data_IF_949683141396
#
_entry.id   IF_949683141396
#
_cell.length_a   1.000
_cell.length_b   1.000
_cell.length_c   1.000
_cell.angle_alpha   90.00
_cell.angle_beta   90.00
_cell.angle_gamma   90.00
#
_symmetry.space_group_name_H-M   'P 1'
#
loop_
_entity.id
_entity.type
_entity.pdbx_description
1 polymer ?
#
# COMPACT_ATOMS: atom_id res chain seq x y z
N UNK A 1 -26.55 -2.61 -17.70
CA UNK A 1 -25.84 -2.89 -17.20
C UNK A 1 -25.37 -3.48 -15.12
N UNK A 2 -24.91 -4.94 -15.13
CA UNK A 2 -24.70 -4.84 -13.71
C UNK A 2 -23.59 -4.53 -13.25
N UNK A 3 -23.80 -3.89 -11.89
CA UNK A 3 -23.29 -2.74 -11.35
C UNK A 3 -21.68 -4.10 -10.64
N UNK A 4 -20.13 -3.69 -10.85
CA UNK A 4 -19.12 -3.91 -10.66
C UNK A 4 -18.88 -3.25 -9.09
N UNK A 5 -20.19 -3.97 -8.43
CA UNK A 5 -19.91 -3.52 -6.55
C UNK A 5 -20.06 -4.59 -6.20
N UNK A 6 -18.71 -5.42 -5.23
CA UNK A 6 -18.64 -5.69 -4.51
C UNK A 6 -17.22 -6.97 -4.90
N UNK A 7 -16.87 -6.84 -3.73
CA UNK A 7 -15.61 -8.05 -3.42
C UNK A 7 -14.19 -7.73 -4.19
N UNK A 8 -13.66 -6.48 -3.71
CA UNK A 8 -12.31 -6.88 -3.33
C UNK A 8 -12.23 -6.46 -1.66
N UNK A 9 -11.63 -7.94 -1.37
CA UNK A 9 -11.90 -7.91 0.58
C UNK A 9 -10.38 -7.29 0.61
N UNK A 10 -10.53 -5.91 1.43
CA UNK A 10 -9.39 -5.65 2.37
C UNK A 10 -8.64 -6.53 2.90
N UNK A 11 -7.34 -6.74 1.47
CA UNK A 11 -6.29 -7.69 1.66
C UNK A 11 -4.60 -7.26 2.34
N UNK A 12 -4.73 -5.60 3.50
CA UNK A 12 -4.06 -5.37 4.05
C UNK A 12 -3.87 -6.48 4.89
N UNK A 13 -4.57 -7.42 5.51
CA UNK A 13 -4.40 -8.26 6.66
C UNK A 13 -3.35 -9.76 5.74
N UNK A 14 -3.21 -9.95 4.58
CA UNK A 14 -3.49 -10.70 4.28
C UNK A 14 -1.77 -11.22 3.25
N UNK A 15 -0.81 -9.98 3.33
CA UNK A 15 -0.12 -9.58 2.84
C UNK A 15 1.82 -9.99 3.95
N UNK A 16 1.53 -10.55 4.78
CA UNK A 16 2.37 -11.36 5.88
C UNK A 16 2.75 -12.41 6.06
N UNK A 17 1.97 -13.22 4.97
CA UNK A 17 2.01 -14.68 5.01
C UNK A 17 2.34 -15.10 3.72
N UNK A 18 3.77 -15.03 4.05
CA UNK A 18 4.77 -16.62 2.82
C UNK A 18 5.99 -16.69 3.72
N UNK A 19 6.37 -17.10 4.82
CA UNK A 19 7.34 -18.14 5.44
C UNK A 19 6.07 -19.11 5.29
N UNK A 20 5.90 -20.00 4.12
CA UNK A 20 5.30 -21.20 4.30
C UNK A 20 6.13 -22.12 4.62
N UNK A 21 6.82 -22.06 5.54
CA UNK A 21 8.01 -23.45 5.41
C UNK A 21 7.89 -24.04 7.11
N UNK A 22 7.45 -23.44 8.24
CA UNK A 22 7.53 -23.82 9.29
C UNK A 22 5.56 -24.12 10.06
N UNK A 23 4.86 -23.78 9.27
CA UNK A 23 3.24 -23.83 9.35
C UNK A 23 3.09 -25.45 10.23
N UNK A 24 3.74 -26.12 10.19
CA UNK A 24 3.76 -27.60 10.92
C UNK A 24 4.12 -27.70 12.06
N UNK A 25 4.76 -26.90 12.65
CA UNK A 25 5.66 -27.06 13.47
C UNK A 25 4.60 -26.51 15.39
N UNK A 26 3.38 -25.39 14.82
CA UNK A 26 3.46 -24.02 15.72
C UNK A 26 2.13 -24.60 16.28
N UNK A 27 1.38 -26.05 15.69
CA UNK A 27 -0.05 -26.12 16.00
C UNK A 27 -0.14 -26.41 17.51
N UNK A 28 0.98 -26.99 17.97
CA UNK A 28 0.40 -27.44 19.46
C UNK A 28 1.93 -26.96 20.49
N UNK A 29 2.30 -25.88 20.47
CA UNK A 29 2.91 -25.36 21.52
C UNK A 29 2.16 -24.55 22.60
N UNK A 30 2.00 -24.38 23.44
CA UNK A 30 0.98 -23.78 24.56
C UNK A 30 1.67 -22.45 24.87
N UNK A 31 1.06 -21.56 24.85
CA UNK A 31 1.52 -20.37 24.80
C UNK A 31 3.48 -19.55 25.91
N UNK A 32 3.45 -20.84 26.65
CA UNK A 32 4.65 -20.25 27.63
C UNK A 32 5.71 -20.77 27.10
N UNK A 33 5.48 -21.73 25.85
CA UNK A 33 6.69 -22.34 25.04
C UNK A 33 7.14 -20.84 23.63
N UNK A 34 5.77 -20.35 23.39
CA UNK A 34 6.10 -19.22 22.72
C UNK A 34 6.56 -18.10 23.54
N UNK A 35 6.51 -17.54 24.58
CA UNK A 35 7.56 -16.86 25.15
C UNK A 35 8.69 -16.50 25.24
N UNK A 36 8.75 -18.44 25.58
CA UNK A 36 10.55 -18.53 26.17
C UNK A 36 11.07 -18.71 24.62
N UNK A 37 10.25 -18.90 23.12
CA UNK A 37 11.18 -19.12 21.93
C UNK A 37 11.14 -17.43 21.17
N UNK A 38 10.16 -16.45 21.49
CA UNK A 38 10.05 -15.37 21.52
C UNK A 38 11.26 -14.36 22.22
N UNK A 39 11.88 -14.73 23.27
CA UNK A 39 13.04 -14.16 24.06
C UNK A 39 14.37 -15.13 23.40
N UNK A 40 14.26 -15.80 23.07
CA UNK A 40 15.24 -16.35 21.96
C UNK A 40 15.89 -16.04 21.17
N UNK A 41 14.97 -15.64 20.32
CA UNK A 41 14.84 -15.09 19.03
C UNK A 41 14.87 -13.97 18.42
N UNK A 42 14.41 -13.12 19.94
CA UNK A 42 14.84 -11.33 20.12
C UNK A 42 16.07 -11.20 19.89
N UNK A 43 17.10 -11.57 20.36
CA UNK A 43 18.15 -11.64 20.77
C UNK A 43 19.00 -12.04 19.57
N UNK A 44 18.56 -12.34 18.57
CA UNK A 44 19.20 -12.87 17.11
C UNK A 44 18.36 -12.30 15.85
N UNK A 45 17.21 -11.70 16.07
CA UNK A 45 17.02 -10.71 15.22
C UNK A 45 17.72 -9.19 14.54
N UNK A 46 18.38 -9.71 13.63
CA UNK A 46 19.17 -9.29 12.25
C UNK A 46 17.86 -7.85 11.71
N UNK A 47 18.37 -6.70 12.83
CA UNK A 47 17.72 -5.57 12.42
C UNK A 47 17.78 -5.07 10.98
N UNK A 48 18.38 -4.99 10.18
CA UNK A 48 18.74 -5.09 8.70
C UNK A 48 17.46 -5.85 7.98
N UNK A 49 17.66 -7.11 8.25
CA UNK A 49 16.89 -7.75 7.96
C UNK A 49 15.80 -7.88 8.06
N UNK A 50 14.95 -7.53 8.79
CA UNK A 50 13.40 -7.52 9.02
C UNK A 50 13.30 -6.01 8.49
N UNK A 51 13.99 -4.85 8.23
CA UNK A 51 13.79 -3.75 7.52
C UNK A 51 13.40 -4.07 6.59
N UNK A 52 14.59 -4.97 5.57
CA UNK A 52 14.58 -5.19 4.38
C UNK A 52 13.11 -6.17 3.95
N UNK A 53 12.90 -6.76 4.56
CA UNK A 53 11.59 -7.76 4.66
C UNK A 53 10.61 -6.82 4.24
N UNK A 54 10.13 -6.21 5.46
CA UNK A 54 9.23 -4.70 6.01
C UNK A 54 9.19 -4.01 4.26
N UNK A 55 10.36 -3.59 4.25
CA UNK A 55 10.51 -2.68 2.90
C UNK A 55 10.00 -3.10 1.72
N UNK A 56 10.40 -4.36 1.68
CA UNK A 56 10.42 -5.23 0.46
C UNK A 56 8.79 -5.37 0.23
N UNK A 57 7.92 -5.79 1.29
CA UNK A 57 6.23 -6.24 0.94
C UNK A 57 5.68 -4.89 1.46
N UNK A 58 5.84 -3.49 1.81
CA UNK A 58 5.45 -2.87 1.70
C UNK A 58 5.44 -2.04 0.37
N UNK A 59 7.16 -2.32 -0.27
CA UNK A 59 6.59 -1.74 -1.92
C UNK A 59 5.60 -2.68 -2.64
N UNK A 60 5.75 -3.84 -2.97
CA UNK A 60 5.00 -4.95 -3.32
C UNK A 60 3.55 -3.97 -2.66
N UNK A 61 2.75 -4.09 -1.77
CA UNK A 61 1.41 -3.46 -1.14
C UNK A 61 0.98 -2.42 -2.12
N UNK A 62 2.34 -1.15 -2.06
CA UNK A 62 2.49 0.51 -2.46
C UNK A 62 2.37 0.49 -4.19
N UNK A 63 2.72 -0.79 -5.05
CA UNK A 63 3.14 -0.99 -6.54
C UNK A 63 1.90 -0.20 -7.48
N UNK A 64 0.29 -0.06 -6.88
CA UNK A 64 -0.54 0.22 -7.80
C UNK A 64 -0.68 1.17 -8.18
N UNK A 65 0.06 2.68 -7.86
CA UNK A 65 -0.34 3.52 -7.98
C UNK A 65 1.21 4.30 -7.84
N UNK A 66 2.48 3.91 -7.23
CA UNK A 66 3.05 4.67 -6.95
C UNK A 66 4.46 3.88 -7.63
N UNK A 67 5.45 4.82 -8.01
CA UNK A 67 6.54 4.21 -8.62
C UNK A 67 7.48 3.60 -7.76
N UNK A 68 8.26 2.25 -8.05
CA UNK A 68 8.94 1.78 -6.98
C UNK A 68 10.02 2.79 -6.21
N UNK A 69 10.68 3.71 -6.76
CA UNK A 69 11.02 4.50 -5.69
C UNK A 69 10.39 5.10 -4.55
N UNK A 70 9.69 5.68 -5.15
CA UNK A 70 8.91 6.57 -4.02
C UNK A 70 8.16 5.96 -2.85
N UNK A 71 7.59 4.35 -3.40
CA UNK A 71 7.09 3.04 -2.95
C UNK A 71 8.12 3.01 -1.17
N UNK A 72 9.76 2.67 -1.65
CA UNK A 72 10.76 2.73 -1.15
C UNK A 72 11.02 3.80 -0.29
N UNK A 73 10.97 5.04 -0.79
CA UNK A 73 11.33 5.84 0.32
C UNK A 73 10.06 6.01 1.07
N UNK A 74 8.77 6.04 1.09
CA UNK A 74 7.75 6.08 1.87
C UNK A 74 7.49 4.94 3.00
N UNK A 75 7.62 3.55 2.43
CA UNK A 75 8.37 2.36 3.16
C UNK A 75 9.72 2.23 4.17
N UNK A 76 11.08 2.74 3.55
CA UNK A 76 11.80 2.79 4.48
C UNK A 76 11.82 3.96 5.48
N UNK A 77 11.39 5.03 4.85
CA UNK A 77 10.49 6.37 5.99
C UNK A 77 9.99 5.58 7.07
N UNK A 78 8.92 5.01 7.07
CA UNK A 78 7.72 4.59 7.70
C UNK A 78 8.29 3.76 9.03
N UNK A 79 9.07 2.14 8.36
CA UNK A 79 10.28 1.55 9.15
C UNK A 79 10.88 2.85 10.11
N UNK A 80 11.49 3.43 9.44
CA UNK A 80 12.60 3.97 10.39
C UNK A 80 11.52 4.94 11.46
N UNK A 81 10.62 5.44 11.11
CA UNK A 81 9.98 6.12 12.52
C UNK A 81 8.98 5.28 12.98
N UNK A 82 8.35 4.51 12.77
CA UNK A 82 7.81 3.81 13.78
C UNK A 82 9.03 3.03 14.78
N UNK A 83 10.22 2.42 14.72
CA UNK A 83 11.05 2.45 14.84
C UNK A 83 11.58 3.38 16.59
N UNK A 84 12.03 4.79 15.63
CA UNK A 84 12.45 5.45 16.55
C UNK A 84 11.22 6.16 17.70
N UNK A 85 9.62 5.31 17.56
CA UNK A 85 9.20 5.27 18.56
C UNK A 85 9.27 4.52 20.11
N UNK A 86 9.86 3.30 19.59
CA UNK A 86 10.48 2.76 20.72
C UNK A 86 11.91 3.55 21.05
N UNK A 87 12.21 3.10 22.75
CA UNK A 87 13.10 3.41 23.46
C UNK A 87 14.63 3.16 22.71
N UNK A 88 14.41 1.43 22.43
CA UNK A 88 15.03 0.30 21.38
C UNK A 88 14.83 0.37 20.64
N UNK A 89 15.22 0.86 19.10
CA UNK A 89 14.99 0.53 17.96
C UNK A 89 14.75 -1.15 17.26
N UNK A 90 15.20 -2.24 18.40
CA UNK A 90 15.45 -3.20 18.10
C UNK A 90 13.76 -3.73 18.37
N UNK A 91 13.42 -3.16 19.44
CA UNK A 91 11.81 -3.64 20.06
C UNK A 91 10.87 -3.77 18.84
N UNK A 92 10.84 -2.46 18.27
CA UNK A 92 9.92 -2.62 17.00
C UNK A 92 10.12 -3.83 15.88
N UNK A 93 11.36 -4.45 16.19
CA UNK A 93 11.80 -5.25 14.64
C UNK A 93 11.27 -6.39 15.59
N UNK A 94 11.40 -6.55 16.89
CA UNK A 94 10.68 -8.01 17.14
C UNK A 94 9.40 -8.04 17.82
N UNK A 95 8.74 -6.81 17.80
CA UNK A 95 7.58 -6.50 17.36
C UNK A 95 6.24 -7.32 16.01
N UNK A 96 7.49 -6.13 15.02
CA UNK A 96 6.81 -6.49 13.69
C UNK A 96 7.41 -8.17 13.59
N UNK A 97 7.81 -8.86 13.87
CA UNK A 97 8.94 -10.25 13.88
C UNK A 97 7.73 -11.30 14.53
N UNK A 98 7.30 -10.75 15.95
CA UNK A 98 6.60 -11.41 16.54
C UNK A 98 4.83 -11.62 15.84
N UNK A 99 4.78 -10.63 15.99
CA UNK A 99 3.28 -10.36 15.10
C UNK A 99 3.14 -11.12 13.95
N UNK A 100 4.46 -10.88 12.69
CA UNK A 100 4.70 -12.40 11.90
C UNK A 100 4.19 -13.61 11.96
N UNK A 101 5.21 -13.83 13.33
CA UNK A 101 4.37 -15.35 13.39
C UNK A 101 3.48 -15.64 14.45
N UNK A 102 2.49 -14.83 15.03
CA UNK A 102 1.76 -14.72 15.57
C UNK A 102 0.37 -13.62 15.18
N UNK A 103 0.00 -13.55 14.07
CA UNK A 103 -1.21 -12.35 13.45
C UNK A 103 -2.38 -12.46 14.29
N UNK A 104 -2.78 -13.11 15.05
CA UNK A 104 -3.97 -13.45 15.84
C UNK A 104 -4.01 -12.60 17.06
N UNK A 105 -2.61 -12.16 17.65
CA UNK A 105 -2.38 -11.25 18.38
C UNK A 105 -2.68 -10.18 18.26
N UNK A 106 -3.83 -9.96 18.67
CA UNK A 106 -4.62 -8.60 18.66
C UNK A 106 -4.19 -7.74 18.96
N UNK A 107 -3.70 -8.00 20.26
CA UNK A 107 -2.91 -6.45 21.35
C UNK A 107 -1.82 -6.35 20.58
N UNK A 108 -0.84 -7.51 19.80
CA UNK A 108 0.62 -6.23 19.44
C UNK A 108 0.12 -6.29 18.19
N UNK A 109 -1.09 -6.75 17.10
CA UNK A 109 -1.61 -5.92 15.94
C UNK A 109 -2.03 -4.58 16.17
N UNK A 110 -2.92 -4.22 17.12
CA UNK A 110 -3.08 -3.10 17.32
C UNK A 110 -1.77 -1.74 17.94
N UNK A 111 -0.97 -2.08 18.34
CA UNK A 111 -0.23 -1.45 19.20
C UNK A 111 1.05 -1.24 17.75
N UNK A 112 1.23 -2.35 16.73
CA UNK A 112 1.91 -1.99 15.40
C UNK A 112 1.16 -1.25 14.56
N UNK A 113 -0.55 -1.17 14.82
CA UNK A 113 -1.15 -0.91 13.81
C UNK A 113 -1.31 0.63 13.88
N UNK A 114 -1.48 1.12 15.06
CA UNK A 114 -1.46 2.63 15.94
C UNK A 114 -0.21 3.47 14.84
N UNK A 115 1.43 2.67 15.80
CA UNK A 115 2.73 3.09 15.30
C UNK A 115 2.75 3.02 13.80
N UNK A 116 2.21 2.50 12.98
CA UNK A 116 2.57 2.49 11.52
C UNK A 116 1.50 3.64 11.21
N UNK A 117 0.22 3.76 11.46
CA UNK A 117 -0.67 4.73 10.68
C UNK A 117 -0.15 6.11 11.49
N UNK A 118 0.27 6.17 12.13
CA UNK A 118 1.13 7.39 12.88
C UNK A 118 2.47 7.83 12.24
N UNK A 119 3.47 6.97 11.74
CA UNK A 119 4.33 7.12 10.90
C UNK A 119 4.30 7.09 9.97
N UNK A 120 3.12 6.01 9.26
CA UNK A 120 2.82 6.34 7.58
C UNK A 120 2.66 7.89 7.27
N UNK A 121 1.73 7.99 7.86
CA UNK A 121 1.11 9.73 7.69
C UNK A 121 2.20 10.97 7.54
N UNK A 122 2.95 11.18 9.03
CA UNK A 122 4.10 12.22 8.75
C UNK A 122 5.42 11.66 7.52
N UNK A 123 5.35 10.54 6.96
CA UNK A 123 6.06 9.98 5.81
C UNK A 123 5.35 10.33 4.59
N UNK A 124 3.95 10.34 4.16
CA UNK A 124 3.45 10.24 2.97
C UNK A 124 3.68 12.17 3.08
N UNK A 125 3.20 12.79 4.01
CA UNK A 125 4.01 14.41 3.88
C UNK A 125 5.09 14.80 3.36
N UNK A 126 5.93 13.72 4.00
CA UNK A 126 7.44 14.20 3.20
C UNK A 126 7.65 13.54 1.84
N UNK A 127 7.06 12.47 1.55
CA UNK A 127 7.05 11.67 0.03
C UNK A 127 6.38 12.58 -0.39
N UNK A 128 4.93 13.43 -0.81
CA UNK A 128 4.40 14.31 -1.58
C UNK A 128 5.15 15.31 -1.66
N UNK A 129 5.95 16.08 -1.02
CA UNK A 129 6.79 17.00 -1.24
C UNK A 129 8.09 17.07 -2.19
N UNK A 130 8.70 15.50 -1.77
CA UNK A 130 9.42 15.18 -3.20
C UNK A 130 9.40 14.26 -4.11
N UNK A 131 8.02 14.10 -4.48
CA UNK A 131 7.87 13.67 -5.47
C UNK A 131 7.33 14.42 -6.99
N UNK A 132 7.60 14.47 -8.00
CA UNK A 132 7.87 14.90 -8.87
C UNK A 132 6.34 14.67 -9.91
N UNK A 133 5.95 15.66 -9.99
CA UNK A 133 4.19 15.73 -10.57
C UNK A 133 3.87 14.86 -11.90
N UNK A 134 5.27 15.44 -12.84
CA UNK A 134 4.76 14.90 -13.81
C UNK A 134 5.31 12.96 -13.84
N UNK A 135 6.43 12.91 -13.01
CA UNK A 135 6.73 11.25 -12.17
C UNK A 135 5.38 10.55 -11.89
N UNK A 136 5.05 11.69 -10.99
CA UNK A 136 3.72 10.77 -10.26
C UNK A 136 2.36 10.39 -11.43
N UNK A 137 2.22 11.33 -12.37
CA UNK A 137 1.11 11.48 -13.45
C UNK A 137 1.73 10.19 -14.23
N UNK A 138 2.69 10.46 -14.60
CA UNK A 138 3.03 9.05 -15.75
C UNK A 138 3.11 7.22 -15.07
N UNK A 139 3.70 7.28 -13.75
CA UNK A 139 3.50 6.11 -13.46
C UNK A 139 1.75 5.77 -12.59
N UNK A 140 1.37 6.64 -12.83
CA UNK A 140 -0.37 6.63 -12.56
C UNK A 140 -0.67 6.11 -13.61
N UNK A 141 -1.06 6.83 -14.60
CA UNK A 141 -0.92 6.25 -16.14
C UNK A 141 -0.41 5.13 -16.56
N UNK A 142 0.43 4.70 -15.91
CA UNK A 142 1.19 3.38 -16.91
C UNK A 142 -0.04 1.92 -15.64
N UNK A 143 0.30 2.06 -14.80
CA UNK A 143 -0.11 1.33 -13.65
C UNK A 143 -1.81 1.15 -13.96
N UNK A 144 -3.01 2.54 -13.96
CA UNK A 144 -3.68 2.17 -14.52
C UNK A 144 -4.44 1.36 -15.82
N UNK A 145 -3.55 1.74 -16.80
CA UNK A 145 -3.40 1.37 -18.19
C UNK A 145 -3.42 -0.14 -18.21
N UNK A 146 -2.33 -0.77 -17.02
CA UNK A 146 -2.10 -2.55 -16.89
C UNK A 146 -3.20 -3.02 -16.29
N UNK A 147 -3.68 -2.23 -15.37
CA UNK A 147 -5.32 -2.64 -14.29
C UNK A 147 -6.27 -2.86 -15.38
N UNK A 148 -6.25 -1.61 -16.24
CA UNK A 148 -7.93 -1.23 -16.99
C UNK A 148 -8.08 -2.17 -17.76
N UNK A 149 -6.53 -2.56 -18.42
CA UNK A 149 -6.26 -4.12 -19.94
C UNK A 149 -6.94 -4.93 -19.45
N UNK A 150 -5.88 -5.71 -18.55
CA UNK A 150 -5.96 -6.50 -17.57
C UNK A 150 -7.95 -7.38 -17.69
N UNK A 151 -8.58 -5.98 -16.30
CA UNK A 151 -9.68 -6.26 -16.50
C UNK A 151 -10.98 -5.98 -17.66
N UNK A 152 -10.35 -5.58 -18.63
CA UNK A 152 -11.58 -5.40 -19.66
C UNK A 152 -10.94 -6.62 -21.13
N UNK A 153 -10.35 -7.63 -20.43
CA UNK A 153 -10.32 -9.14 -21.40
C UNK A 153 -10.08 -8.49 -22.48
N UNK A 154 -9.01 -7.42 -22.50
CA UNK A 154 -8.23 -7.39 -23.63
C UNK A 154 -9.39 -6.46 -25.01
N UNK A 155 -10.55 -6.19 -24.45
CA UNK A 155 -11.84 -5.47 -25.52
C UNK A 155 -11.22 -4.37 -25.75
N UNK A 156 -10.64 -3.57 -24.76
CA UNK A 156 -9.82 -1.87 -25.19
C UNK A 156 -8.24 -2.10 -25.69
N UNK A 157 -7.64 -1.13 -26.47
CA UNK A 157 -6.67 -0.62 -26.60
C UNK A 157 -5.48 -0.09 -25.72
N UNK A 158 -4.75 -0.32 -25.70
CA UNK A 158 -3.53 0.40 -24.63
C UNK A 158 -3.91 1.48 -24.74
N UNK A 159 -3.93 2.42 -25.66
CA UNK A 159 -3.99 3.93 -26.11
C UNK A 159 -5.21 4.23 -25.96
N UNK A 160 -5.95 3.70 -26.16
CA UNK A 160 -7.57 4.02 -25.65
C UNK A 160 -7.80 4.24 -23.82
N UNK A 161 -7.02 3.04 -23.59
CA UNK A 161 -7.17 2.84 -21.93
C UNK A 161 -6.28 4.06 -21.47
N UNK A 162 -4.90 4.41 -22.26
CA UNK A 162 -3.73 5.49 -21.75
C UNK A 162 -4.37 6.63 -21.88
N UNK A 163 -5.34 7.15 -22.52
CA UNK A 163 -5.97 8.36 -22.57
C UNK A 163 -7.00 8.23 -21.75
N UNK A 164 -7.52 7.80 -21.24
CA UNK A 164 -9.18 7.34 -20.58
C UNK A 164 -8.21 7.79 -18.70
N UNK A 165 -7.14 6.79 -18.38
CA UNK A 165 -5.87 7.12 -17.45
C UNK A 165 -5.69 8.29 -16.71
N UNK A 166 -5.35 8.75 -18.19
CA UNK A 166 -4.40 9.84 -18.21
C UNK A 166 -5.63 11.43 -18.15
N UNK A 167 -6.52 10.95 -18.28
CA UNK A 167 -7.89 12.20 -18.42
C UNK A 167 -8.37 12.45 -16.55
N UNK A 168 -8.34 11.03 -16.49
CA UNK A 168 -8.74 10.77 -15.34
C UNK A 168 -8.08 11.43 -13.75
N UNK A 169 -6.92 10.82 -14.20
CA UNK A 169 -5.92 11.42 -13.67
C UNK A 169 -5.79 13.14 -13.24
N UNK A 170 -6.15 13.69 -14.17
CA UNK A 170 -5.57 15.41 -14.92
C UNK A 170 -7.49 15.72 -13.72
N UNK A 171 -8.30 15.27 -14.01
CA UNK A 171 -9.74 15.21 -13.42
C UNK A 171 -9.57 15.84 -12.19
N UNK A 172 -9.31 14.31 -11.47
CA UNK A 172 -9.05 13.99 -9.75
C UNK A 172 -8.40 15.48 -9.20
N UNK A 173 -6.85 15.48 -9.87
CA UNK A 173 -5.96 16.02 -9.96
C UNK A 173 -6.93 17.15 -9.41
N UNK A 174 -7.46 18.07 -10.48
CA UNK A 174 -7.84 19.47 -11.03
C UNK A 174 -9.10 19.70 -10.10
N UNK A 175 -9.56 18.30 -9.38
CA UNK A 175 -11.05 18.69 -8.07
C UNK A 175 -9.99 18.92 -7.03
N UNK A 176 -8.99 19.59 -7.10
CA UNK A 176 -8.03 19.75 -5.71
C UNK A 176 -7.61 21.25 -5.66
N UNK A 177 -8.00 22.12 -4.65
CA UNK A 177 -7.32 23.35 -4.59
C UNK A 177 -5.89 23.67 -4.59
N UNK A 178 -5.16 22.74 -3.99
CA UNK A 178 -3.47 22.34 -3.78
C UNK A 178 -3.12 20.87 -4.18
N UNK A 179 -1.72 20.90 -4.98
CA UNK A 179 -1.57 20.11 -5.46
C UNK A 179 -0.88 18.95 -5.07
N UNK A 180 -0.36 19.68 -3.16
CA UNK A 180 0.20 18.72 -2.19
C UNK A 180 -0.69 17.44 -2.27
N UNK A 181 -1.79 18.41 -1.26
CA UNK A 181 -3.33 17.79 -1.11
C UNK A 181 -3.59 16.72 -2.17
N UNK A 182 -3.42 17.00 -3.42
CA UNK A 182 -3.89 15.67 -4.67
C UNK A 182 -2.41 14.30 -4.21
N UNK A 183 -1.40 14.77 -4.33
CA UNK A 183 -0.46 13.83 -4.57
C UNK A 183 -0.53 13.41 -2.82
N UNK A 184 -0.92 13.82 -1.53
CA UNK A 184 -0.71 12.86 -0.12
C UNK A 184 -2.08 11.97 -0.87
N UNK A 185 -2.72 12.43 -0.82
CA UNK A 185 -4.09 11.46 -1.23
C UNK A 185 -4.37 10.32 -2.44
N UNK A 186 -3.07 10.72 -3.22
CA UNK A 186 -2.57 9.25 -4.02
C UNK A 186 -1.76 8.94 -3.48
N UNK A 187 -0.91 8.93 -2.92
CA UNK A 187 0.08 8.25 -1.83
C UNK A 187 -0.86 7.33 -0.87
N UNK A 188 -2.14 7.96 -0.29
CA UNK A 188 -2.50 7.45 0.64
C UNK A 188 -3.26 6.26 -0.02
N UNK A 189 -4.13 6.46 -1.21
CA UNK A 189 -5.24 5.50 -1.72
C UNK A 189 -4.14 4.30 -2.09
N UNK A 190 -3.21 4.54 -2.44
CA UNK A 190 -2.27 3.78 -3.26
C UNK A 190 -1.70 2.40 -2.19
N UNK A 191 -1.60 2.76 -1.09
CA UNK A 191 -1.34 2.17 0.06
C UNK A 191 -2.55 1.64 0.94
N UNK A 192 -3.37 2.40 1.50
CA UNK A 192 -4.76 1.91 2.04
C UNK A 192 -6.27 1.20 1.83
N UNK A 193 -6.10 1.83 -0.14
CA UNK A 193 -7.66 1.66 -0.41
C UNK A 193 -8.64 1.49 0.19
N UNK A 194 -8.68 2.22 0.99
CA UNK A 194 -10.10 2.86 1.90
C UNK A 194 -10.60 4.23 2.10
N UNK A 195 -10.44 4.60 0.87
CA UNK A 195 -10.89 6.21 1.43
C UNK A 195 -12.43 6.31 -0.13
N UNK A 196 -13.84 6.07 0.46
CA UNK A 196 -14.75 5.77 -0.01
C UNK A 196 -15.18 7.01 -0.82
N UNK A 197 -14.57 8.41 -0.41
CA UNK A 197 -14.24 9.77 -1.53
C UNK A 197 -13.83 10.13 -1.94
N UNK A 198 -12.41 8.85 -2.16
CA UNK A 198 -11.41 9.11 -3.19
C UNK A 198 -11.76 8.21 -4.50
N UNK A 199 -12.47 6.96 -3.88
CA UNK A 199 -12.96 6.39 -4.83
C UNK A 199 -14.45 6.40 -5.47
N UNK A 200 -14.65 7.62 -5.06
CA UNK A 200 -15.81 8.24 -5.77
C UNK A 200 -15.77 9.13 -6.85
N UNK A 201 -14.45 10.30 -6.47
CA UNK A 201 -13.84 10.93 -7.27
C UNK A 201 -13.45 9.91 -8.25
N UNK A 202 -12.39 8.86 -8.05
CA UNK A 202 -12.35 8.08 -9.49
C UNK A 202 -13.15 7.70 -10.43
N UNK A 203 -14.24 6.92 -10.06
CA UNK A 203 -15.30 6.17 -10.48
C UNK A 203 -15.89 7.15 -11.24
N UNK A 204 -16.08 8.82 -10.74
CA UNK A 204 -16.79 9.43 -11.59
C UNK A 204 -15.84 10.32 -12.99
N UNK A 205 -14.55 10.35 -12.23
CA UNK A 205 -13.79 11.30 -13.59
C UNK A 205 -13.80 9.70 -14.28
N UNK A 206 -13.36 8.42 -14.10
CA UNK A 206 -13.30 7.37 -14.87
C UNK A 206 -14.26 7.25 -16.36
N UNK A 207 -15.42 7.03 -15.69
CA UNK A 207 -16.63 7.30 -16.27
C UNK A 207 -16.78 7.83 -17.22
N UNK A 208 -16.47 9.46 -16.94
CA UNK A 208 -16.89 11.01 -17.54
C UNK A 208 -15.71 10.55 -19.19
N UNK A 209 -14.22 10.11 -18.68
CA UNK A 209 -13.25 10.15 -19.33
C UNK A 209 -13.51 9.11 -20.60
N UNK A 210 -14.01 7.81 -19.99
CA UNK A 210 -14.22 6.28 -20.72
C UNK A 210 -15.35 6.82 -21.65
N UNK A 211 -16.55 7.55 -21.53
CA UNK A 211 -17.54 8.08 -22.04
C UNK A 211 -17.05 9.05 -23.50
N UNK A 212 -16.43 10.20 -23.01
CA UNK A 212 -15.90 11.17 -23.82
C UNK A 212 -15.21 10.48 -25.17
N UNK A 213 -13.93 9.44 -24.95
CA UNK A 213 -13.17 8.72 -25.94
C UNK A 213 -13.86 8.21 -26.68
N UNK A 214 -15.12 7.36 -26.59
CA UNK A 214 -16.52 6.85 -27.64
C UNK A 214 -16.76 7.52 -28.43
N UNK A 215 -16.82 8.71 -28.10
CA UNK A 215 -17.51 9.64 -29.02
C UNK A 215 -16.61 10.11 -30.26
N UNK A 216 -14.88 10.38 -29.99
CA UNK A 216 -14.18 10.54 -31.11
C UNK A 216 -14.14 9.55 -31.70
N UNK A 217 -14.31 8.37 -32.16
CA UNK A 217 -14.02 7.48 -33.06
C UNK A 217 -15.18 7.15 -33.80
N UNK A 218 -16.26 7.92 -34.20
CA UNK A 218 -17.37 8.42 -34.99
C UNK A 218 -17.40 9.92 -35.80
#
# INVERSE_FOLDING_TARGET
>A
MPALSRTLPVLIAASVLLLAGCEKLVEKTTDKASEKMSGYISDKIDEPTVRSVFTDKCVESGNALLSKDTAAKLCSCTYDRAASTYDNPKDWSADVFHYNINPNNKELGAKIEAKFKTAMAACIERTAGQTDEQQARSTFIENCTKLAVEASEGKRTNEAVAQACGCTHDRVAASYNNPEEWKKDLIRYSISQADEALDAKFDSALSACFNSSQKTQH
#
